data_IF_941453356467
#
_entry.id   IF_941453356467
#
_cell.length_a   1.000
_cell.length_b   1.000
_cell.length_c   1.000
_cell.angle_alpha   90.00
_cell.angle_beta   90.00
_cell.angle_gamma   90.00
#
_symmetry.space_group_name_H-M   'P 1'
#
loop_
_entity.id
_entity.type
_entity.pdbx_description
1 polymer ?
#
# COMPACT_ATOMS: atom_id res chain seq x y z
N UNK A 1 4.10 -23.47 23.06
CA UNK A 1 4.44 -22.06 22.49
C UNK A 1 3.76 -21.57 21.46
N UNK A 2 2.95 -20.41 21.20
CA UNK A 2 1.92 -19.92 20.48
C UNK A 2 2.78 -19.07 19.65
N UNK A 3 2.68 -19.43 18.00
CA UNK A 3 3.54 -17.95 17.70
C UNK A 3 2.65 -16.59 17.02
N UNK A 4 2.90 -15.88 17.13
CA UNK A 4 2.32 -14.13 17.24
C UNK A 4 2.41 -13.88 16.16
N UNK A 5 1.75 -13.63 15.29
CA UNK A 5 1.60 -13.25 13.78
C UNK A 5 1.06 -11.45 13.75
N UNK A 6 1.14 -10.70 12.49
CA UNK A 6 0.46 -9.37 12.50
C UNK A 6 0.09 -9.67 11.26
N UNK A 7 -0.91 -8.47 10.81
CA UNK A 7 -1.89 -8.52 9.42
C UNK A 7 -1.13 -6.97 8.72
N UNK A 8 -0.79 -6.89 7.53
CA UNK A 8 -1.08 -6.03 7.07
C UNK A 8 -2.43 -5.62 5.75
N UNK A 9 -2.64 -4.98 6.39
CA UNK A 9 -3.61 -4.14 5.12
C UNK A 9 -3.27 -3.34 4.12
N UNK A 10 -3.44 -3.51 2.78
CA UNK A 10 -2.76 -3.28 1.40
C UNK A 10 -3.79 -2.27 0.51
N UNK A 11 -3.68 -2.02 -0.26
CA UNK A 11 -4.26 -1.09 -1.49
C UNK A 11 -3.49 -1.50 -2.38
N UNK A 12 -4.34 -2.76 -3.48
CA UNK A 12 -3.48 -2.03 -5.14
C UNK A 12 -4.08 -1.28 -6.06
N UNK A 13 -3.46 -0.21 -6.39
CA UNK A 13 -3.25 1.30 -7.27
C UNK A 13 -3.17 0.08 -8.43
N UNK A 14 -4.15 0.25 -10.06
CA UNK A 14 -3.38 0.11 -10.66
C UNK A 14 -3.88 1.03 -11.86
N UNK A 15 -3.51 1.76 -12.89
CA UNK A 15 -3.95 2.36 -13.75
C UNK A 15 -5.43 2.46 -14.30
N UNK A 16 -6.22 3.66 -14.58
CA UNK A 16 -7.69 3.38 -14.59
C UNK A 16 -7.66 2.88 -16.21
N UNK A 17 -6.69 2.80 -17.25
CA UNK A 17 -7.00 1.92 -18.04
C UNK A 17 -6.99 0.56 -17.83
N UNK A 18 -6.52 -0.11 -17.06
CA UNK A 18 -6.21 -1.44 -16.42
C UNK A 18 -7.03 -1.99 -15.55
N UNK A 19 -7.59 -1.04 -14.83
CA UNK A 19 -8.86 -1.57 -13.66
C UNK A 19 -9.87 -2.76 -14.37
N UNK A 20 -10.23 -2.91 -15.51
CA UNK A 20 -11.58 -3.80 -15.78
C UNK A 20 -10.46 -5.62 -15.65
N UNK A 21 -9.54 -5.30 -16.47
CA UNK A 21 -8.72 -6.52 -16.55
C UNK A 21 -8.16 -7.12 -14.60
N UNK A 22 -7.63 -6.54 -14.33
CA UNK A 22 -7.40 -6.43 -12.85
C UNK A 22 -8.53 -7.23 -12.15
N UNK A 23 -9.96 -7.34 -12.36
CA UNK A 23 -10.88 -8.10 -11.94
C UNK A 23 -10.74 -9.18 -11.46
N UNK A 24 -10.35 -10.00 -13.15
CA UNK A 24 -10.69 -11.42 -13.77
C UNK A 24 -9.90 -12.08 -13.23
N UNK A 25 -8.84 -11.79 -13.33
CA UNK A 25 -7.66 -12.45 -12.67
C UNK A 25 -6.10 -12.55 -12.00
N UNK A 26 -6.83 -11.70 -10.95
CA UNK A 26 -5.77 -11.31 -9.95
C UNK A 26 -6.74 -11.55 -8.48
N UNK A 27 -5.96 -12.66 -8.09
CA UNK A 27 -6.58 -13.57 -6.58
C UNK A 27 -5.58 -13.58 -5.83
N UNK A 28 -5.84 -14.01 -4.49
CA UNK A 28 -4.65 -14.10 -3.21
C UNK A 28 -4.01 -14.73 -3.51
N UNK A 29 -4.46 -16.06 -4.13
CA UNK A 29 -2.87 -16.52 -4.47
C UNK A 29 -1.64 -15.98 -5.33
N UNK A 30 -2.46 -15.04 -6.82
CA UNK A 30 -1.23 -14.49 -7.50
C UNK A 30 -0.63 -13.42 -6.62
N UNK A 31 -1.21 -12.63 -5.76
CA UNK A 31 -0.63 -11.52 -5.04
C UNK A 31 0.26 -12.16 -4.05
N UNK A 32 0.40 -13.41 -3.55
CA UNK A 32 1.00 -13.92 -2.54
C UNK A 32 2.23 -14.20 -3.00
N UNK A 33 2.41 -14.88 -4.44
CA UNK A 33 3.24 -15.50 -5.24
C UNK A 33 3.91 -13.93 -5.58
N UNK A 34 3.30 -12.95 -6.08
CA UNK A 34 4.38 -11.61 -6.40
C UNK A 34 4.87 -11.26 -5.10
N UNK A 35 4.21 -11.31 -4.00
CA UNK A 35 5.16 -10.49 -2.63
C UNK A 35 6.23 -11.59 -2.57
N UNK A 36 5.96 -12.96 -2.77
CA UNK A 36 7.10 -13.92 -2.04
C UNK A 36 8.18 -13.76 -3.14
N UNK A 37 8.05 -13.99 -4.69
CA UNK A 37 8.72 -12.85 -5.51
C UNK A 37 9.32 -12.20 -5.42
N UNK A 38 8.69 -10.98 -4.96
CA UNK A 38 9.44 -9.88 -4.82
C UNK A 38 10.85 -9.81 -3.30
N UNK A 39 9.85 -10.85 -2.49
CA UNK A 39 10.78 -11.30 -1.63
C UNK A 39 11.93 -11.64 -1.77
N UNK A 40 12.14 -12.47 -2.48
CA UNK A 40 13.15 -13.53 -3.19
C UNK A 40 14.30 -12.92 -3.85
N UNK A 41 14.13 -11.59 -4.86
CA UNK A 41 14.13 -10.60 -5.46
C UNK A 41 15.34 -9.52 -4.88
N UNK A 42 14.56 -9.25 -3.21
CA UNK A 42 14.94 -7.85 -3.02
C UNK A 42 15.76 -8.63 -1.52
N UNK A 43 15.55 -10.09 -0.70
CA UNK A 43 16.14 -10.24 -0.01
C UNK A 43 16.60 -11.91 0.63
N UNK A 44 16.75 -12.30 -1.20
CA UNK A 44 17.29 -13.60 -1.11
C UNK A 44 16.78 -15.02 -0.69
N UNK A 45 16.90 -15.91 -0.37
CA UNK A 45 16.62 -17.20 -0.40
C UNK A 45 16.32 -17.33 1.61
N UNK A 46 17.13 -16.22 1.91
CA UNK A 46 17.09 -16.53 3.49
C UNK A 46 15.50 -15.41 4.03
N UNK A 47 15.68 -14.36 3.11
CA UNK A 47 13.91 -13.86 3.14
C UNK A 47 13.01 -14.47 2.83
N UNK A 48 12.68 -15.25 1.61
CA UNK A 48 12.00 -16.54 1.39
C UNK A 48 11.52 -17.75 2.25
N UNK A 49 12.69 -17.92 2.79
CA UNK A 49 12.82 -19.06 4.40
C UNK A 49 11.63 -18.77 5.11
N UNK A 50 12.10 -17.58 6.04
CA UNK A 50 12.19 -16.61 7.21
C UNK A 50 10.37 -16.37 6.74
N UNK A 51 10.11 -15.76 5.76
CA UNK A 51 8.73 -15.64 5.44
C UNK A 51 7.95 -16.48 5.12
N UNK A 52 8.29 -17.90 4.80
CA UNK A 52 7.66 -19.21 4.71
C UNK A 52 5.82 -19.38 5.44
N UNK A 53 5.70 -18.47 6.38
CA UNK A 53 3.98 -18.49 6.91
C UNK A 53 3.38 -17.11 6.01
N UNK A 54 4.26 -16.58 5.18
CA UNK A 54 3.25 -15.73 4.67
C UNK A 54 2.13 -16.01 4.09
N UNK A 55 0.79 -15.53 4.16
CA UNK A 55 -0.81 -16.03 3.78
C UNK A 55 -1.44 -14.68 3.44
N UNK A 56 -2.66 -14.83 1.77
CA UNK A 56 -3.19 -13.74 1.77
C UNK A 56 -4.22 -13.82 2.36
N UNK A 57 -5.16 -13.32 3.59
CA UNK A 57 -6.12 -13.61 3.81
C UNK A 57 -7.42 -13.27 3.27
N UNK A 58 -7.49 -12.18 2.80
CA UNK A 58 -8.35 -11.56 1.83
C UNK A 58 -7.99 -10.74 0.91
N UNK A 59 -8.94 -10.40 0.19
CA UNK A 59 -7.98 -9.70 -1.13
C UNK A 59 -9.89 -9.81 -1.67
N UNK A 60 -10.02 -8.30 -2.31
CA UNK A 60 -11.38 -7.82 -2.84
C UNK A 60 -10.88 -7.44 -4.33
N UNK A 61 -10.98 -8.38 -5.72
CA UNK A 61 -11.27 -7.20 -6.80
C UNK A 61 -11.07 -6.63 -7.01
N UNK A 62 -12.48 -5.92 -6.48
CA UNK A 62 -13.61 -4.81 -6.95
C UNK A 62 -12.64 -3.66 -6.28
N UNK A 63 -11.85 -3.39 -4.91
CA UNK A 63 -11.53 -2.43 -4.22
C UNK A 63 -10.34 -2.50 -4.49
N UNK A 64 -9.11 -3.43 -4.75
CA UNK A 64 -8.03 -3.74 -4.78
C UNK A 64 -7.75 -3.86 -3.39
N UNK A 65 -8.38 -3.86 -2.29
CA UNK A 65 -7.78 -3.87 -0.88
C UNK A 65 -7.46 -5.51 -0.72
N UNK A 66 -6.53 -5.70 0.23
CA UNK A 66 -6.23 -7.26 0.68
C UNK A 66 -5.59 -7.18 2.28
N UNK A 67 -5.49 -8.55 2.69
CA UNK A 67 -4.83 -8.45 4.05
C UNK A 67 -3.75 -9.69 3.60
N UNK A 68 -2.57 -9.28 4.62
CA UNK A 68 -1.43 -10.08 4.40
C UNK A 68 -0.69 -10.34 5.84
N UNK A 69 -1.12 -11.74 6.52
CA UNK A 69 -0.81 -12.47 7.48
C UNK A 69 0.77 -12.70 7.22
N UNK A 70 1.59 -12.58 8.18
CA UNK A 70 3.56 -12.00 8.30
C UNK A 70 3.18 -12.61 9.70
N UNK A 71 4.63 -13.22 9.92
CA UNK A 71 5.08 -13.30 11.33
C UNK A 71 5.71 -12.30 11.90
N UNK A 72 5.07 -12.19 13.13
CA UNK A 72 6.09 -10.66 13.53
C UNK A 72 7.33 -9.69 13.75
N UNK A 73 7.75 -10.99 13.29
CA UNK A 73 9.38 -10.71 13.29
C UNK A 73 9.78 -10.20 11.82
N UNK A 74 9.03 -10.70 10.79
CA UNK A 74 9.46 -10.32 9.51
C UNK A 74 8.66 -9.48 8.89
N UNK A 75 7.60 -8.44 9.62
CA UNK A 75 6.68 -7.51 9.55
C UNK A 75 7.15 -6.65 8.50
N UNK A 76 8.37 -6.05 9.04
CA UNK A 76 9.18 -4.71 8.31
C UNK A 76 9.27 -4.92 7.07
N UNK A 77 9.95 -6.11 6.66
CA UNK A 77 10.97 -6.82 5.66
C UNK A 77 9.87 -7.30 4.98
N UNK A 78 8.28 -7.89 5.21
CA UNK A 78 7.32 -8.38 4.29
C UNK A 78 6.57 -6.86 4.08
N UNK A 79 6.30 -6.01 4.82
CA UNK A 79 5.79 -4.21 4.39
C UNK A 79 6.95 -3.60 2.83
N UNK A 80 7.72 -4.18 3.45
CA UNK A 80 9.17 -3.68 2.32
C UNK A 80 8.96 -3.90 1.04
N UNK A 81 9.11 -5.30 0.94
CA UNK A 81 8.62 -6.09 0.11
C UNK A 81 7.71 -6.02 -0.70
N UNK A 82 6.09 -5.56 -0.38
CA UNK A 82 4.97 -5.23 -0.65
C UNK A 82 5.32 -3.76 -1.52
N UNK A 83 5.58 -3.08 -1.01
CA UNK A 83 6.01 -1.60 -1.46
C UNK A 83 6.62 -1.49 -2.61
N UNK A 84 7.67 -3.08 -2.96
CA UNK A 84 8.31 -3.01 -4.22
C UNK A 84 7.51 -3.45 -5.43
N UNK A 85 6.56 -4.21 -5.08
CA UNK A 85 5.99 -5.08 -6.22
C UNK A 85 5.62 -3.94 -7.16
N UNK A 86 6.08 -3.75 -8.26
CA UNK A 86 5.63 -3.31 -9.09
C UNK A 86 4.56 -3.76 -10.81
N UNK A 87 4.31 -4.70 -10.10
CA UNK A 87 3.87 -6.31 -11.33
C UNK A 87 3.34 -7.06 -10.43
N UNK A 88 1.81 -7.28 -11.05
CA UNK A 88 1.59 -8.56 -10.87
C UNK A 88 0.67 -9.14 -12.03
N UNK A 89 1.24 -10.32 -12.32
CA UNK A 89 0.42 -11.03 -13.87
C UNK A 89 0.49 -10.35 -15.29
N UNK A 90 1.46 -9.21 -15.63
CA UNK A 90 1.49 -8.44 -16.50
C UNK A 90 0.88 -7.47 -16.02
N UNK A 91 0.55 -6.54 -14.60
CA UNK A 91 -0.05 -5.78 -15.11
C UNK A 91 0.47 -4.81 -14.14
N UNK A 92 0.96 -3.61 -14.64
CA UNK A 92 2.08 -2.70 -13.66
C UNK A 92 0.77 -2.04 -12.66
N UNK A 93 1.23 -1.93 -11.47
CA UNK A 93 0.43 -1.93 -10.35
C UNK A 93 1.88 -1.71 -8.86
N UNK A 94 0.99 -0.87 -8.07
CA UNK A 94 1.56 -0.26 -6.49
C UNK A 94 0.88 -0.78 -5.54
N UNK A 95 1.47 -1.79 -4.56
CA UNK A 95 0.67 -2.04 -3.43
C UNK A 95 1.38 -1.06 -2.56
N UNK A 96 0.37 0.12 -1.99
CA UNK A 96 0.59 0.56 -0.57
C UNK A 96 -0.12 -0.17 0.48
N UNK A 97 0.50 0.28 1.57
CA UNK A 97 -0.47 -0.19 2.85
C UNK A 97 -1.49 0.58 3.09
N UNK A 98 -2.43 0.53 3.75
CA UNK A 98 -3.56 1.60 3.80
C UNK A 98 -3.16 2.79 4.73
N UNK A 99 -2.64 2.57 5.54
CA UNK A 99 -2.19 3.95 6.33
C UNK A 99 -1.30 4.95 5.61
N UNK A 100 -0.12 3.73 4.97
CA UNK A 100 0.68 4.96 4.08
C UNK A 100 -0.05 5.35 3.08
N UNK A 101 -0.77 4.76 2.16
CA UNK A 101 -1.91 5.12 0.92
C UNK A 101 -2.71 6.31 1.54
N UNK A 102 -3.20 6.37 2.72
CA UNK A 102 -4.03 7.18 3.64
C UNK A 102 -2.73 8.74 3.45
N UNK A 103 -1.74 8.51 4.15
CA UNK A 103 -0.98 9.62 4.17
C UNK A 103 -0.10 9.90 3.19
N UNK A 104 -0.18 9.10 1.99
CA UNK A 104 0.44 9.29 0.44
C UNK A 104 -0.08 10.46 0.23
N UNK A 105 -1.23 9.91 0.09
CA UNK A 105 -2.54 11.01 -0.32
C UNK A 105 -2.78 12.06 -0.23
N UNK A 106 -2.70 12.49 1.44
CA UNK A 106 -2.93 13.49 2.18
C UNK A 106 -1.61 14.65 2.05
N UNK A 107 -0.46 13.93 1.83
CA UNK A 107 0.73 14.59 1.39
C UNK A 107 0.93 14.86 -0.83
N UNK A 108 0.49 14.08 -1.08
CA UNK A 108 0.08 14.48 -2.92
C UNK A 108 -1.20 15.92 -2.75
N UNK A 109 -1.89 15.42 -1.70
CA UNK A 109 -3.22 17.15 -1.72
C UNK A 109 -2.43 18.00 -1.34
N UNK A 110 -1.40 17.96 -0.52
CA UNK A 110 -0.70 18.98 0.38
C UNK A 110 -0.16 19.96 -1.09
N UNK A 111 0.22 19.20 -1.57
CA UNK A 111 1.03 19.38 -2.97
C UNK A 111 0.41 20.39 -4.25
N UNK A 112 -0.67 19.57 -4.20
CA UNK A 112 -1.84 20.41 -5.15
C UNK A 112 -2.28 21.53 -4.52
N UNK A 113 -2.44 21.92 -3.37
CA UNK A 113 -3.13 23.07 -2.62
C UNK A 113 -2.14 24.43 -3.18
N UNK A 114 -0.77 23.78 -3.01
CA UNK A 114 0.23 24.95 -3.27
C UNK A 114 0.44 25.33 -4.53
N UNK A 115 0.00 24.59 -5.90
CA UNK A 115 0.22 24.65 -6.75
C UNK A 115 -1.03 25.40 -7.43
N UNK A 116 -2.43 25.30 -6.33
CA UNK A 116 -3.26 25.93 -6.66
C UNK A 116 -3.61 27.18 -5.83
N UNK A 117 -2.78 27.52 -4.63
CA UNK A 117 -2.08 28.67 -4.07
C UNK A 117 -1.49 29.57 -5.10
N UNK A 118 -0.37 29.09 -5.75
CA UNK A 118 0.19 29.38 -7.00
C UNK A 118 -0.31 30.33 -7.91
N UNK A 119 -1.03 29.47 -8.14
CA UNK A 119 -2.18 29.78 -9.66
C UNK A 119 -3.39 31.24 -8.76
N UNK A 120 -3.33 31.27 -8.12
CA UNK A 120 -4.22 32.47 -7.63
C UNK A 120 -6.00 31.43 -7.56
N UNK A 121 -5.72 30.30 -7.77
CA UNK A 121 -7.34 29.93 -7.62
C UNK A 121 -8.21 29.43 -6.10
N UNK A 122 -7.11 29.42 -5.36
CA UNK A 122 -7.75 29.41 -3.58
C UNK A 122 -7.13 30.53 -2.86
N UNK A 123 -8.20 30.83 -1.90
CA UNK A 123 -7.76 32.08 -0.70
C UNK A 123 -6.83 31.50 0.20
N UNK A 124 -6.12 32.42 0.57
CA UNK A 124 -5.13 31.82 1.89
C UNK A 124 -5.55 31.50 2.83
N UNK A 125 -6.68 31.97 3.62
CA UNK A 125 -7.80 31.64 5.02
C UNK A 125 -7.94 29.74 4.15
N UNK A 126 -8.68 29.81 3.22
CA UNK A 126 -9.41 28.29 2.97
C UNK A 126 -7.99 27.12 2.90
N UNK A 127 -6.73 27.74 2.49
CA UNK A 127 -5.44 26.61 2.53
C UNK A 127 -4.79 26.81 3.43
N UNK A 128 -4.71 27.51 4.77
CA UNK A 128 -4.53 27.63 5.73
C UNK A 128 -5.27 26.65 6.68
N UNK A 129 -7.03 26.22 6.17
CA UNK A 129 -7.42 25.76 7.19
C UNK A 129 -7.15 23.62 6.53
N UNK A 130 -7.53 23.84 5.32
CA UNK A 130 -6.45 22.81 4.61
C UNK A 130 -5.52 22.07 5.31
N UNK A 131 -4.38 23.18 5.43
CA UNK A 131 -2.93 22.47 6.14
C UNK A 131 -3.38 21.96 7.50
N UNK A 132 -3.92 22.59 8.37
CA UNK A 132 -4.24 22.63 9.65
C UNK A 132 -4.73 21.07 9.93
N UNK A 133 -5.98 20.86 9.04
CA UNK A 133 -6.67 19.47 8.75
C UNK A 133 -5.83 18.67 8.88
N UNK A 134 -4.80 18.63 7.40
CA UNK A 134 -4.03 17.55 7.01
C UNK A 134 -3.39 16.85 7.85
N UNK A 135 -2.24 18.03 8.60
CA UNK A 135 -1.55 17.88 9.66
C UNK A 135 -1.71 16.85 10.82
N UNK A 136 -3.54 17.60 10.74
CA UNK A 136 -3.95 16.60 12.15
C UNK A 136 -4.27 15.16 12.42
N UNK A 137 -4.74 15.04 10.87
CA UNK A 137 -4.97 14.08 10.43
C UNK A 137 -3.78 12.95 10.24
N UNK A 138 -2.80 13.34 9.73
CA UNK A 138 -1.48 12.64 9.70
C UNK A 138 -0.87 12.25 11.34
N UNK A 139 -1.08 13.56 12.40
CA UNK A 139 -0.81 13.20 13.93
C UNK A 139 -1.51 11.62 13.98
N UNK A 140 -2.91 12.19 13.56
CA UNK A 140 -4.17 10.74 14.36
C UNK A 140 -3.48 9.27 13.63
N UNK A 141 -3.39 9.22 12.43
CA UNK A 141 -3.02 8.19 11.55
C UNK A 141 -1.55 7.68 12.11
N UNK A 142 -0.47 8.15 12.85
CA UNK A 142 0.83 8.04 13.17
C UNK A 142 0.40 7.46 14.70
N UNK A 143 -0.52 7.58 15.31
CA UNK A 143 -0.62 6.89 16.43
C UNK A 143 -1.29 5.49 16.46
#
# INVERSE_FOLDING_TARGET
MRFKNRYIAFQMMTDPKHKRVVHEFIGPGTIANAIKASIQANFGDFGTAAMSNLTVKYYSAMTGVGIVRVARDELKRCWAAISLVAEISGVKCVLRTIKQAQINTIKHNQKLLLKLRSSSQIDDIRYQAQLKQADKTIMELDL
#
